data_IF_824633191631
#
_entry.id   IF_824633191631
#
_cell.length_a   1.000
_cell.length_b   1.000
_cell.length_c   1.000
_cell.angle_alpha   90.00
_cell.angle_beta   90.00
_cell.angle_gamma   90.00
#
_symmetry.space_group_name_H-M   'P 1'
#
loop_
_entity.id
_entity.type
_entity.pdbx_description
1 polymer ?
#
# COMPACT_ATOMS: atom_id res chain seq x y z
N UNK A 1 5.41 1.06 3.85
CA UNK A 1 5.16 2.92 3.47
C UNK A 1 3.59 2.80 2.92
N UNK A 2 2.98 2.32 2.12
CA UNK A 2 1.74 2.77 2.03
C UNK A 2 0.43 2.27 3.05
N UNK A 3 0.96 1.21 3.63
CA UNK A 3 0.17 0.99 4.95
C UNK A 3 0.35 1.73 5.93
N UNK A 4 1.41 2.54 6.05
CA UNK A 4 1.22 3.70 6.97
C UNK A 4 0.15 4.90 6.94
N UNK A 5 0.41 5.13 4.91
CA UNK A 5 0.09 6.47 4.82
C UNK A 5 -1.87 5.72 4.79
N UNK A 6 -1.91 4.47 4.43
CA UNK A 6 -3.58 4.00 4.64
C UNK A 6 -3.96 4.59 5.47
N UNK A 7 -3.18 3.73 6.64
CA UNK A 7 -3.74 4.41 8.42
C UNK A 7 -3.98 5.89 8.53
N UNK A 8 -3.37 6.55 8.15
CA UNK A 8 -3.43 8.18 8.73
C UNK A 8 -4.41 8.84 7.55
N UNK A 9 -4.89 8.22 6.22
CA UNK A 9 -5.03 8.90 5.50
C UNK A 9 -6.65 9.11 5.97
N UNK A 10 -7.35 8.23 6.27
CA UNK A 10 -8.56 8.43 6.66
C UNK A 10 -9.05 9.00 8.10
N UNK A 11 -7.93 9.09 9.16
CA UNK A 11 -7.79 10.56 9.98
C UNK A 11 -7.75 11.34 9.72
N UNK A 12 -6.63 12.04 8.96
CA UNK A 12 -6.58 13.41 8.19
C UNK A 12 -7.44 13.82 7.49
N UNK A 13 -7.82 13.14 6.43
CA UNK A 13 -8.14 13.25 4.92
C UNK A 13 -9.58 13.41 5.39
N UNK A 14 -9.94 12.23 6.32
CA UNK A 14 -11.70 11.71 6.04
C UNK A 14 -11.41 10.77 4.90
N UNK A 15 -13.36 10.36 4.96
CA UNK A 15 -13.24 9.21 4.27
C UNK A 15 -13.87 9.05 3.38
N UNK A 16 -13.87 8.83 2.05
CA UNK A 16 -14.45 8.82 0.35
C UNK A 16 -15.84 9.05 0.68
N UNK A 17 -16.87 10.52 -0.10
CA UNK A 17 -18.08 10.53 -0.05
C UNK A 17 -18.93 9.12 -0.89
N UNK A 18 -19.70 8.17 -0.47
CA UNK A 18 -20.48 7.09 -1.42
C UNK A 18 -20.37 5.77 -0.36
N UNK A 19 -20.37 4.50 -1.85
CA UNK A 19 -21.01 3.50 -1.02
C UNK A 19 -19.48 2.37 -1.18
N UNK A 20 -18.97 1.76 -0.52
CA UNK A 20 -18.50 0.48 -0.49
C UNK A 20 -18.90 -0.30 -1.39
N UNK A 21 -20.25 -0.89 -0.86
CA UNK A 21 -20.77 -1.84 -1.41
C UNK A 21 -22.50 -1.57 -1.73
N UNK A 22 -22.50 -0.91 -2.57
CA UNK A 22 -24.01 -0.97 -3.42
C UNK A 22 -25.20 -1.92 -3.23
N UNK A 23 -24.69 -2.80 -3.04
CA UNK A 23 -25.43 -4.47 -2.80
C UNK A 23 -25.58 -4.84 -1.57
N UNK A 24 -24.89 -4.40 -0.39
CA UNK A 24 -24.57 -4.49 0.85
C UNK A 24 -25.26 -3.05 1.63
N UNK A 25 -25.75 -1.88 0.86
CA UNK A 25 -26.22 -0.73 1.51
C UNK A 25 -24.51 -0.68 2.49
N UNK A 26 -23.24 -0.28 2.59
CA UNK A 26 -22.57 -0.20 3.23
C UNK A 26 -21.51 1.01 2.75
N UNK A 27 -21.83 2.12 3.52
CA UNK A 27 -20.67 3.12 3.55
C UNK A 27 -19.66 3.52 3.48
N UNK A 28 -18.92 4.26 3.11
CA UNK A 28 -17.19 4.13 3.52
C UNK A 28 -16.91 4.83 5.05
N UNK A 29 -18.11 5.66 5.09
CA UNK A 29 -18.29 6.50 6.42
C UNK A 29 -17.87 5.55 7.32
N UNK A 30 -19.15 4.21 7.18
CA UNK A 30 -18.96 3.49 7.92
C UNK A 30 -18.06 2.13 8.66
N UNK A 31 -17.07 2.22 7.70
CA UNK A 31 -15.74 1.63 7.83
C UNK A 31 -15.00 2.19 9.28
N UNK A 32 -14.90 1.86 10.53
CA UNK A 32 -13.67 1.98 11.13
C UNK A 32 -12.59 2.02 10.60
N UNK A 33 -11.62 2.91 11.04
CA UNK A 33 -10.01 3.30 11.08
C UNK A 33 -9.93 1.85 11.39
N UNK A 34 -8.11 1.53 10.98
CA UNK A 34 -7.47 0.59 11.95
C UNK A 34 -7.89 -0.84 11.50
N UNK A 35 -7.47 -1.86 12.39
CA UNK A 35 -7.53 -3.12 12.16
C UNK A 35 -9.01 -3.45 11.91
N UNK A 36 -9.59 -2.54 12.55
CA UNK A 36 -11.31 -3.02 12.89
C UNK A 36 -11.87 -2.99 11.18
N UNK A 37 -11.33 -1.86 10.36
CA UNK A 37 -11.72 -1.98 8.72
C UNK A 37 -11.88 -3.14 8.34
N UNK A 38 -10.99 -4.29 8.40
CA UNK A 38 -10.79 -5.63 7.96
C UNK A 38 -11.88 -6.14 8.10
N UNK A 39 -12.71 -6.22 9.15
CA UNK A 39 -13.87 -7.09 9.00
C UNK A 39 -14.94 -6.36 8.81
N UNK A 40 -14.50 -5.42 8.07
CA UNK A 40 -16.38 -4.70 7.95
C UNK A 40 -16.14 -4.94 6.36
N UNK A 41 -14.84 -4.79 5.73
CA UNK A 41 -15.19 -4.65 4.04
C UNK A 41 -15.38 -6.42 3.72
N UNK A 42 -16.49 -6.49 2.74
CA UNK A 42 -17.35 -7.68 2.36
C UNK A 42 -16.14 -8.58 1.24
N UNK A 43 -16.25 -9.46 1.67
CA UNK A 43 -15.15 -11.13 0.91
C UNK A 43 -14.98 -10.90 -0.22
N UNK A 44 -16.22 -10.48 -0.88
CA UNK A 44 -16.45 -10.18 -2.65
C UNK A 44 -14.86 -9.30 -2.58
N UNK A 45 -14.94 -8.05 -1.88
CA UNK A 45 -14.03 -6.92 -2.32
C UNK A 45 -12.40 -7.45 -2.06
N UNK A 46 -12.22 -8.27 -0.78
CA UNK A 46 -11.15 -8.74 -0.61
C UNK A 46 -10.74 -9.81 -1.50
N UNK A 47 -11.25 -10.69 -2.06
CA UNK A 47 -11.57 -11.73 -3.86
C UNK A 47 -10.76 -11.01 -4.72
N UNK A 48 -11.66 -9.64 -4.57
CA UNK A 48 -10.86 -9.01 -5.80
C UNK A 48 -9.54 -8.18 -5.46
N UNK A 49 -9.34 -7.49 -4.75
CA UNK A 49 -8.19 -7.52 -4.39
C UNK A 49 -7.10 -8.57 -4.56
N UNK A 50 -7.54 -9.59 -3.80
CA UNK A 50 -6.08 -10.73 -4.07
C UNK A 50 -5.89 -11.06 -5.18
N UNK A 51 -7.10 -11.35 -6.20
CA UNK A 51 -6.73 -11.78 -7.60
C UNK A 51 -5.91 -10.40 -8.10
N UNK A 52 -6.40 -9.26 -8.12
CA UNK A 52 -5.60 -7.75 -8.48
C UNK A 52 -4.31 -8.32 -8.24
N UNK A 53 -3.79 -8.39 -7.06
CA UNK A 53 -2.56 -9.02 -6.72
C UNK A 53 -1.67 -9.52 -6.91
N UNK A 54 -2.35 -10.93 -6.95
CA UNK A 54 -1.73 -12.36 -7.62
C UNK A 54 -1.56 -11.90 -9.04
N UNK A 55 -2.34 -10.92 -10.10
CA UNK A 55 -2.02 -10.75 -11.77
C UNK A 55 -0.76 -9.62 -11.36
N UNK A 56 -0.63 -8.67 -10.88
CA UNK A 56 0.14 -7.63 -11.28
C UNK A 56 1.43 -8.13 -10.21
N UNK A 57 1.89 -9.14 -9.30
CA UNK A 57 2.83 -10.10 -9.05
C UNK A 57 3.46 -11.04 -9.50
N UNK A 58 2.48 -11.83 -10.81
CA UNK A 58 2.60 -12.34 -11.68
C UNK A 58 3.40 -12.11 -12.88
N UNK A 59 2.53 -10.94 -13.02
CA UNK A 59 2.93 -9.88 -14.05
C UNK A 59 4.87 -9.32 -14.09
N UNK A 60 4.82 -9.45 -12.60
CA UNK A 60 6.15 -8.18 -12.19
C UNK A 60 7.26 -9.15 -12.22
N UNK A 61 7.26 -10.82 -12.64
CA UNK A 61 7.87 -11.61 -12.09
C UNK A 61 8.50 -12.21 -11.14
N UNK A 62 7.92 -13.32 -10.68
CA UNK A 62 8.49 -13.80 -9.24
C UNK A 62 10.08 -13.46 -8.99
N UNK A 63 10.83 -14.02 -9.27
CA UNK A 63 12.26 -14.21 -10.13
C UNK A 63 13.32 -13.31 -10.48
N UNK A 64 12.64 -11.83 -10.47
CA UNK A 64 13.25 -10.81 -11.32
C UNK A 64 14.46 -10.09 -10.38
N UNK A 65 14.19 -10.11 -8.99
CA UNK A 65 15.48 -9.79 -7.75
C UNK A 65 16.36 -10.48 -7.94
N UNK A 66 16.56 -11.91 -8.61
CA UNK A 66 17.61 -12.84 -9.07
C UNK A 66 18.51 -12.44 -10.20
N UNK A 67 18.44 -11.66 -10.95
CA UNK A 67 18.73 -11.92 -12.23
C UNK A 67 18.88 -10.00 -12.42
N UNK A 68 18.12 -8.93 -11.95
CA UNK A 68 18.21 -7.90 -12.35
C UNK A 68 18.79 -6.88 -10.56
N UNK A 69 18.57 -5.66 -11.16
CA UNK A 69 18.26 -4.94 -9.62
C UNK A 69 17.16 -4.86 -8.89
N UNK A 70 17.40 -5.61 -7.70
CA UNK A 70 15.91 -5.67 -7.03
C UNK A 70 15.23 -4.40 -6.92
N UNK A 71 13.63 -4.47 -7.11
CA UNK A 71 12.65 -3.45 -7.13
C UNK A 71 12.81 -2.42 -8.39
N UNK A 72 13.57 -2.80 -9.45
CA UNK A 72 13.57 -1.80 -10.74
C UNK A 72 12.77 -2.14 -11.94
N UNK A 73 11.21 -2.38 -12.01
CA UNK A 73 10.44 -2.87 -12.70
C UNK A 73 10.26 -1.98 -13.44
N UNK A 74 10.99 -1.00 -14.02
CA UNK A 74 11.03 -0.21 -14.80
C UNK A 74 9.94 1.16 -14.97
N UNK A 75 10.12 1.01 -13.61
CA UNK A 75 8.55 2.47 -13.05
C UNK A 75 10.07 3.58 -13.40
N UNK A 76 9.86 4.31 -14.29
CA UNK A 76 10.91 5.44 -14.92
C UNK A 76 9.94 6.58 -14.16
N UNK A 77 8.87 7.06 -13.89
CA UNK A 77 8.65 8.02 -13.48
C UNK A 77 8.98 9.30 -12.41
N UNK A 78 9.75 8.30 -11.59
CA UNK A 78 10.33 8.73 -10.17
C UNK A 78 12.16 8.28 -10.02
N UNK A 79 12.51 7.71 -11.00
CA UNK A 79 13.93 7.08 -10.92
C UNK A 79 14.44 8.44 -11.71
N UNK A 80 15.58 9.11 -10.99
CA UNK A 80 16.03 9.94 -12.10
C UNK A 80 17.64 9.62 -13.11
N UNK A 81 17.71 10.00 -14.16
CA UNK A 81 18.83 9.37 -15.47
C UNK A 81 20.22 9.74 -14.65
N UNK A 82 19.75 10.70 -14.07
CA UNK A 82 21.71 10.54 -12.53
C UNK A 82 22.03 9.91 -11.78
N UNK A 83 23.27 9.02 -12.08
CA UNK A 83 23.62 8.26 -10.68
C UNK A 83 23.77 8.16 -9.28
N UNK A 84 24.22 9.45 -9.42
CA UNK A 84 23.98 10.12 -7.75
C UNK A 84 23.23 10.15 -7.17
N UNK A 85 22.18 11.25 -7.70
CA UNK A 85 20.73 11.25 -7.63
C UNK A 85 19.76 9.87 -7.27
N UNK A 86 20.16 9.09 -8.32
CA UNK A 86 19.34 7.36 -8.45
C UNK A 86 19.65 7.02 -6.76
N UNK A 87 20.81 6.95 -6.63
CA UNK A 87 21.51 6.67 -5.48
C UNK A 87 21.29 7.12 -4.33
N UNK A 88 20.90 8.52 -4.01
CA UNK A 88 20.25 9.53 -3.12
C UNK A 88 19.15 9.30 -2.52
N UNK A 89 17.82 8.78 -4.24
CA UNK A 89 16.48 8.43 -3.86
C UNK A 89 16.66 7.41 -3.49
N UNK A 90 17.11 6.09 -3.67
CA UNK A 90 16.79 4.58 -3.45
C UNK A 90 17.14 4.75 -1.56
N UNK A 91 18.07 5.52 -1.45
CA UNK A 91 18.96 5.45 0.12
C UNK A 91 17.37 5.79 1.33
N UNK A 92 17.31 7.14 0.43
CA UNK A 92 15.83 7.50 1.11
C UNK A 92 14.63 6.90 1.43
N UNK A 93 14.53 6.07 -0.05
CA UNK A 93 13.16 5.18 0.07
C UNK A 93 13.19 3.83 1.26
N UNK A 94 14.94 3.54 0.90
CA UNK A 94 14.69 2.40 2.06
C UNK A 94 14.93 3.24 3.15
N UNK A 95 15.29 4.02 3.79
CA UNK A 95 15.13 4.92 5.12
C UNK A 95 14.19 5.31 5.58
N UNK A 96 13.17 5.58 4.77
CA UNK A 96 11.38 5.75 4.75
C UNK A 96 10.71 4.55 4.83
N UNK A 97 11.38 3.32 4.03
CA UNK A 97 10.72 1.76 4.31
C UNK A 97 11.29 1.39 5.45
N UNK A 98 12.34 1.44 5.85
CA UNK A 98 12.51 1.22 7.48
C UNK A 98 12.00 1.78 8.79
N UNK A 99 11.62 2.88 7.93
CA UNK A 99 10.60 3.88 9.20
C UNK A 99 9.18 3.51 9.48
N UNK A 100 8.75 2.87 7.79
CA UNK A 100 7.32 2.53 8.11
C UNK A 100 7.30 1.78 8.41
N UNK A 101 7.90 0.67 8.46
CA UNK A 101 8.18 -0.75 9.41
C UNK A 101 7.76 -0.79 10.56
N UNK A 102 8.51 0.15 11.51
CA UNK A 102 8.43 0.74 12.66
C UNK A 102 7.21 1.53 13.18
N UNK A 103 6.97 2.24 12.02
CA UNK A 103 5.71 3.41 12.43
C UNK A 103 4.51 2.25 12.33
N UNK A 104 4.09 1.51 11.45
CA UNK A 104 2.64 0.66 11.35
C UNK A 104 2.55 -0.25 12.46
N UNK A 105 3.76 -0.69 13.38
CA UNK A 105 3.81 -1.55 13.87
C UNK A 105 3.58 -0.87 15.41
N UNK A 106 4.08 0.22 15.97
CA UNK A 106 3.30 1.55 16.57
C UNK A 106 2.29 1.84 16.68
N UNK A 107 1.44 1.59 15.06
CA UNK A 107 -0.27 2.13 15.37
C UNK A 107 -0.99 0.96 15.57
N UNK A 108 -0.20 0.11 15.03
CA UNK A 108 -0.48 -1.21 15.36
C UNK A 108 -0.96 -1.81 17.21
N UNK A 109 -0.33 -1.38 17.46
CA UNK A 109 -0.13 -1.26 19.22
C UNK A 109 -1.49 -0.24 19.72
N UNK A 110 -1.39 0.81 18.94
CA UNK A 110 -1.77 1.61 19.56
C UNK A 110 -3.81 2.02 19.40
N UNK A 111 -3.84 0.73 18.65
CA UNK A 111 -5.46 0.76 18.38
C UNK A 111 -6.38 0.10 19.12
#
# INVERSE_FOLDING_TARGET
MMATMGYITPEVTGKLPGFLSPSAGLKFADIPNGLAAVSKVPVAGWAQIAAYFGFVEFSGGFDDYKTGTPGDYGFKVLTSSDPEEKTKKLSAELANGRLAMMAIIGMFFQD
#
